data_IF_950180984363
#
_entry.id   IF_950180984363
#
_cell.length_a   1.000
_cell.length_b   1.000
_cell.length_c   1.000
_cell.angle_alpha   90.00
_cell.angle_beta   90.00
_cell.angle_gamma   90.00
#
_symmetry.space_group_name_H-M   'P 1'
#
loop_
_entity.id
_entity.type
_entity.pdbx_description
1 polymer ?
#
# COMPACT_ATOMS: atom_id res chain seq x y z
N UNK A 1 25.93 -27.84 33.08
CA UNK A 1 25.44 -27.17 31.34
C UNK A 1 24.32 -26.62 31.55
N UNK A 2 24.58 -24.97 31.20
CA UNK A 2 23.44 -24.05 31.60
C UNK A 2 22.84 -24.18 30.34
N UNK A 3 21.49 -24.37 30.30
CA UNK A 3 20.58 -24.38 29.05
C UNK A 3 20.54 -22.58 28.59
N UNK A 4 20.99 -21.92 28.01
CA UNK A 4 20.83 -20.51 27.57
C UNK A 4 19.52 -20.68 26.98
N UNK A 5 17.94 -20.83 28.25
CA UNK A 5 16.39 -20.89 27.16
C UNK A 5 16.56 -18.95 27.29
N UNK A 6 17.06 -19.00 25.68
CA UNK A 6 16.18 -17.24 25.28
C UNK A 6 14.96 -17.03 25.46
N UNK A 7 14.48 -15.86 25.99
CA UNK A 7 12.79 -15.62 26.88
C UNK A 7 12.17 -15.41 25.76
N UNK A 8 10.99 -15.54 25.81
CA UNK A 8 9.87 -15.88 24.53
C UNK A 8 9.36 -15.05 24.21
N UNK A 9 10.34 -13.80 24.89
CA UNK A 9 9.75 -12.51 24.22
C UNK A 9 11.14 -12.20 23.10
N UNK A 10 12.17 -12.69 23.24
CA UNK A 10 13.35 -12.80 22.21
C UNK A 10 13.16 -13.45 21.19
N UNK A 11 12.73 -14.55 21.56
CA UNK A 11 11.79 -15.27 20.36
C UNK A 11 11.37 -14.76 19.20
N UNK A 12 10.39 -14.42 19.93
CA UNK A 12 9.20 -13.63 19.23
C UNK A 12 9.87 -12.33 18.60
N UNK A 13 10.50 -11.48 18.97
CA UNK A 13 11.31 -10.30 18.38
C UNK A 13 12.28 -10.86 17.26
N UNK A 14 12.89 -11.66 17.46
CA UNK A 14 13.78 -12.59 16.36
C UNK A 14 12.76 -12.99 15.23
N UNK A 15 11.85 -13.94 15.70
CA UNK A 15 11.11 -14.45 14.28
C UNK A 15 10.18 -13.04 13.52
N UNK A 16 9.90 -12.18 14.17
CA UNK A 16 9.50 -10.59 13.92
C UNK A 16 9.98 -9.86 12.68
N UNK A 17 11.70 -10.15 13.47
CA UNK A 17 12.46 -9.38 12.45
C UNK A 17 12.56 -10.38 11.69
N UNK A 18 13.21 -11.64 11.08
CA UNK A 18 13.25 -12.29 10.25
C UNK A 18 11.69 -12.48 9.19
N UNK A 19 10.94 -12.56 9.68
CA UNK A 19 9.77 -12.02 8.73
C UNK A 19 9.80 -10.56 8.39
N UNK A 20 10.02 -9.40 8.69
CA UNK A 20 10.47 -8.29 7.83
C UNK A 20 11.49 -8.49 6.94
N UNK A 21 12.11 -9.59 7.11
CA UNK A 21 13.64 -9.43 6.00
C UNK A 21 12.51 -10.53 4.56
N UNK A 22 12.17 -11.14 5.28
CA UNK A 22 11.53 -12.21 4.32
C UNK A 22 10.29 -11.50 3.59
N UNK A 23 9.72 -10.11 3.66
CA UNK A 23 9.02 -9.94 2.86
C UNK A 23 9.20 -9.56 1.42
N UNK A 24 7.84 -9.90 0.64
CA UNK A 24 8.21 -9.31 -0.58
C UNK A 24 8.46 -7.73 -0.79
N UNK A 25 9.31 -7.46 -1.67
CA UNK A 25 9.52 -6.25 -2.37
C UNK A 25 8.36 -5.46 -2.69
N UNK A 26 8.04 -4.55 -2.40
CA UNK A 26 6.93 -3.59 -3.53
C UNK A 26 7.00 -3.57 -5.13
N UNK A 27 5.81 -3.68 -5.79
CA UNK A 27 6.57 -3.77 -6.78
C UNK A 27 7.31 -2.91 -7.88
N UNK A 28 7.83 -2.83 -8.80
CA UNK A 28 8.50 -1.79 -9.28
C UNK A 28 7.24 -0.95 -9.88
N UNK A 29 6.89 -1.22 -10.48
CA UNK A 29 5.45 0.17 -10.91
C UNK A 29 4.50 0.85 -10.08
N UNK A 30 4.74 -0.11 -8.72
CA UNK A 30 4.29 0.59 -7.78
C UNK A 30 5.52 1.60 -6.95
N UNK A 31 6.14 1.47 -7.08
CA UNK A 31 7.44 2.44 -6.69
C UNK A 31 7.63 3.62 -7.60
N UNK A 32 7.82 3.16 -8.77
CA UNK A 32 7.33 4.29 -9.99
C UNK A 32 6.55 5.30 -9.98
N UNK A 33 5.19 4.60 -9.45
CA UNK A 33 3.72 5.44 -9.71
C UNK A 33 4.14 6.60 -8.16
N UNK A 34 4.86 6.14 -7.03
CA UNK A 34 5.00 6.68 -5.99
C UNK A 34 6.12 7.90 -6.22
N UNK A 35 7.14 7.55 -7.16
CA UNK A 35 7.94 8.19 -7.46
C UNK A 35 7.40 9.62 -8.48
N UNK A 36 6.54 9.36 -9.33
CA UNK A 36 5.50 10.24 -10.27
C UNK A 36 5.10 11.40 -9.22
N UNK A 37 4.39 10.78 -8.16
CA UNK A 37 3.19 11.13 -7.82
C UNK A 37 4.38 12.15 -6.77
N UNK A 38 5.33 12.18 -6.17
CA UNK A 38 6.19 12.48 -5.04
C UNK A 38 6.51 13.98 -5.88
N UNK A 39 7.05 13.89 -7.09
CA UNK A 39 7.53 14.79 -7.51
C UNK A 39 6.55 15.99 -8.09
N UNK A 40 6.50 17.36 -7.45
CA UNK A 40 5.73 18.48 -7.87
C UNK A 40 5.32 19.03 -9.03
N UNK A 41 6.51 18.66 -10.27
CA UNK A 41 7.12 18.22 -11.87
C UNK A 41 5.66 17.55 -12.26
N UNK A 42 5.75 16.35 -12.02
CA UNK A 42 5.00 15.64 -12.42
C UNK A 42 3.69 16.21 -13.20
N UNK A 43 2.92 15.45 -14.41
CA UNK A 43 1.96 15.46 -14.79
C UNK A 43 0.94 14.16 -14.52
N UNK A 44 -0.12 14.25 -15.34
CA UNK A 44 -0.97 13.44 -15.47
C UNK A 44 -0.43 12.25 -16.39
N UNK A 45 -0.22 13.28 -17.32
CA UNK A 45 0.58 12.04 -18.42
C UNK A 45 2.01 11.44 -18.53
N UNK A 46 2.62 12.20 -17.34
CA UNK A 46 3.76 11.36 -16.56
C UNK A 46 3.06 9.93 -15.66
N UNK A 47 2.28 10.04 -15.03
CA UNK A 47 1.48 8.82 -14.59
C UNK A 47 0.87 8.00 -15.65
N UNK A 48 0.10 8.50 -16.50
CA UNK A 48 -0.03 8.04 -17.32
C UNK A 48 0.64 6.92 -18.16
N UNK A 49 1.92 7.68 -18.71
CA UNK A 49 2.93 6.36 -18.96
C UNK A 49 3.54 5.48 -18.28
N UNK A 50 3.57 5.56 -16.93
CA UNK A 50 4.30 4.43 -15.99
C UNK A 50 2.77 3.81 -15.61
N UNK A 51 1.48 4.12 -15.61
CA UNK A 51 0.19 2.82 -15.52
C UNK A 51 0.36 2.25 -17.03
N UNK A 52 0.46 2.77 -18.05
CA UNK A 52 0.09 2.27 -19.30
C UNK A 52 1.21 0.59 -19.52
N UNK A 53 2.93 1.14 -18.60
CA UNK A 53 3.49 0.51 -19.09
C UNK A 53 3.21 -1.37 -18.44
N UNK A 54 2.46 -1.16 -17.40
CA UNK A 54 1.63 -2.13 -16.91
C UNK A 54 0.39 -2.66 -16.99
N UNK A 55 -0.02 -3.86 -18.26
CA UNK A 55 -0.92 -4.05 -18.83
C UNK A 55 -2.47 -4.58 -17.51
N UNK A 56 -1.42 -5.24 -16.52
CA UNK A 56 -2.26 -5.48 -15.52
C UNK A 56 -3.35 -4.44 -14.68
N UNK A 57 -2.48 -3.27 -14.43
CA UNK A 57 -2.99 -2.17 -13.85
C UNK A 57 -3.82 -1.23 -14.61
N UNK A 58 -3.29 -0.93 -15.92
CA UNK A 58 -4.39 -0.70 -17.30
C UNK A 58 -5.73 -0.83 -17.09
N UNK A 59 -5.75 -2.52 -16.95
CA UNK A 59 -7.03 -3.57 -17.03
C UNK A 59 -8.01 -2.97 -15.80
N UNK A 60 -6.70 -2.74 -14.93
CA UNK A 60 -7.35 -2.58 -13.24
C UNK A 60 -8.36 -1.02 -13.60
N UNK A 61 -7.66 -0.07 -13.64
CA UNK A 61 -7.82 1.16 -13.65
C UNK A 61 -9.01 1.75 -14.79
N UNK A 62 -8.89 0.90 -16.09
CA UNK A 62 -10.17 1.39 -16.80
C UNK A 62 -11.54 0.20 -16.35
N UNK A 63 -11.21 -0.94 -15.65
CA UNK A 63 -12.23 -1.11 -15.22
C UNK A 63 -13.10 -0.77 -14.04
N UNK A 64 -12.63 -0.12 -13.72
CA UNK A 64 -13.16 1.28 -11.98
C UNK A 64 -13.50 1.83 -12.96
N UNK A 65 -12.67 2.95 -13.71
CA UNK A 65 -14.16 4.04 -14.68
C UNK A 65 -15.16 3.76 -15.01
N UNK A 66 -15.02 2.40 -16.04
CA UNK A 66 -16.11 2.23 -16.55
C UNK A 66 -17.15 1.38 -15.23
N UNK A 67 -16.90 1.34 -14.23
CA UNK A 67 -17.91 0.98 -13.26
C UNK A 67 -19.23 1.93 -13.56
N UNK A 68 -20.22 1.18 -12.46
CA UNK A 68 -21.09 2.03 -12.26
C UNK A 68 -21.03 3.26 -11.46
N UNK A 69 -19.85 3.43 -10.70
CA UNK A 69 -20.08 4.40 -9.81
C UNK A 69 -19.14 5.54 -9.91
N UNK A 70 -18.24 5.33 -11.77
CA UNK A 70 -17.30 6.51 -12.35
C UNK A 70 -18.47 6.53 -13.70
N UNK A 71 -19.68 6.06 -13.84
CA UNK A 71 -20.14 5.84 -15.39
C UNK A 71 -20.34 6.97 -15.99
N UNK A 72 -19.79 6.90 -16.84
CA UNK A 72 -19.95 8.35 -18.03
C UNK A 72 -21.11 7.96 -19.36
N UNK A 73 -21.30 8.61 -20.16
CA UNK A 73 -22.50 8.76 -21.37
C UNK A 73 -21.41 7.44 -22.11
N UNK A 74 -20.39 7.34 -22.39
CA UNK A 74 -19.85 6.79 -23.31
C UNK A 74 -18.50 5.86 -22.13
N UNK A 75 -17.81 4.50 -22.88
CA UNK A 75 -17.12 3.90 -22.37
C UNK A 75 -15.52 4.39 -22.43
N UNK A 76 -14.82 4.53 -21.11
CA UNK A 76 -13.31 4.92 -21.13
C UNK A 76 -12.32 4.54 -21.92
N UNK A 77 -11.51 3.77 -22.87
CA UNK A 77 -11.18 2.78 -23.70
C UNK A 77 -9.79 3.23 -23.03
N UNK A 78 -8.90 4.47 -23.18
CA UNK A 78 -7.63 4.70 -22.80
C UNK A 78 -7.41 5.52 -21.33
N UNK A 79 -6.01 4.97 -21.02
CA UNK A 79 -5.52 5.13 -19.60
C UNK A 79 -5.08 6.84 -19.49
N UNK A 80 -4.75 7.41 -20.09
CA UNK A 80 -4.89 8.86 -20.01
C UNK A 80 -6.56 10.02 -19.92
N UNK A 81 -7.55 8.79 -20.87
CA UNK A 81 -8.50 9.24 -20.43
C UNK A 81 -9.29 9.27 -18.98
N UNK A 82 -8.88 7.87 -18.83
CA UNK A 82 -9.28 7.32 -17.38
C UNK A 82 -8.62 8.37 -16.09
N UNK A 83 -7.15 8.45 -16.23
CA UNK A 83 -6.52 9.69 -15.39
C UNK A 83 -7.18 10.74 -15.06
N UNK A 84 -7.78 11.48 -16.03
CA UNK A 84 -8.21 12.60 -16.08
C UNK A 84 -9.47 12.56 -15.92
N UNK A 85 -10.39 11.82 -16.35
CA UNK A 85 -11.94 11.30 -15.32
C UNK A 85 -11.62 11.26 -13.84
N UNK A 86 -10.73 10.43 -13.72
CA UNK A 86 -10.42 10.54 -11.89
C UNK A 86 -9.78 11.58 -10.92
N UNK A 87 -8.90 12.63 -11.71
CA UNK A 87 -8.11 13.31 -11.54
C UNK A 87 -7.13 13.21 -10.73
N UNK A 88 -5.72 13.65 -10.89
CA UNK A 88 -4.85 13.27 -10.52
C UNK A 88 -4.25 12.06 -9.17
N UNK A 89 -4.89 12.91 -7.92
CA UNK A 89 -4.88 12.37 -6.85
C UNK A 89 -5.70 11.21 -6.73
N UNK A 90 -7.10 10.78 -7.48
CA UNK A 90 -7.54 9.64 -7.22
C UNK A 90 -6.88 8.53 -8.39
N UNK A 91 -6.62 9.14 -9.33
CA UNK A 91 -5.75 8.02 -10.50
C UNK A 91 -4.53 7.80 -9.53
N UNK A 92 -3.61 8.67 -8.72
CA UNK A 92 -2.44 7.92 -8.29
C UNK A 92 -3.08 7.42 -7.38
N UNK A 93 -3.65 7.13 -5.70
CA UNK A 93 -4.09 6.20 -5.34
C UNK A 93 -4.49 5.10 -5.56
N UNK A 94 -5.50 4.69 -6.85
CA UNK A 94 -5.78 4.02 -7.72
C UNK A 94 -4.51 3.00 -8.17
N UNK A 95 -4.12 3.97 -8.81
CA UNK A 95 -2.43 3.33 -9.50
C UNK A 95 -1.59 2.35 -8.38
N UNK A 96 -1.41 3.15 -7.49
CA UNK A 96 -0.69 2.00 -6.31
C UNK A 96 -1.67 1.23 -5.45
N UNK A 97 -2.44 1.61 -5.44
CA UNK A 97 -3.55 0.22 -4.69
C UNK A 97 -3.39 -0.75 -5.63
N UNK A 98 -3.71 -0.87 -6.77
CA UNK A 98 -3.68 -2.14 -8.13
C UNK A 98 -2.28 -2.31 -8.37
N UNK A 99 -1.35 -1.58 -8.46
CA UNK A 99 0.11 -1.86 -8.40
C UNK A 99 0.46 -3.25 -7.46
N UNK A 100 -0.04 -3.07 -6.37
CA UNK A 100 0.49 -3.66 -5.16
C UNK A 100 -0.80 -4.47 -5.21
N UNK A 101 -1.95 -4.65 -5.67
CA UNK A 101 -3.03 -5.58 -5.17
C UNK A 101 -2.64 -6.65 -6.35
N UNK A 102 -1.54 -6.34 -7.48
CA UNK A 102 -1.56 -7.21 -8.35
C UNK A 102 -0.06 -8.04 -8.19
N UNK A 103 0.18 -7.49 -7.51
CA UNK A 103 1.85 -8.53 -6.49
C UNK A 103 1.74 -9.02 -5.77
N UNK A 104 0.86 -8.76 -4.40
CA UNK A 104 0.39 -9.92 -3.38
C UNK A 104 -1.14 -10.75 -3.73
N UNK A 105 -0.89 -11.66 -4.52
CA UNK A 105 -1.91 -12.87 -4.91
C UNK A 105 -2.76 -13.19 -3.49
N UNK A 106 -4.14 -13.00 -3.57
CA UNK A 106 -4.58 -13.70 -2.27
C UNK A 106 -4.74 -15.29 -1.91
N UNK A 107 -3.39 -15.59 -1.83
CA UNK A 107 -3.11 -16.89 -1.34
C UNK A 107 -3.29 -17.20 -0.11
N UNK A 108 -2.59 -16.21 0.69
CA UNK A 108 -3.18 -15.90 2.06
C UNK A 108 -4.40 -16.16 2.20
N UNK A 109 -5.04 -17.47 3.20
CA UNK A 109 -6.39 -17.22 3.68
C UNK A 109 -6.71 -16.55 4.88
N UNK A 110 -6.43 -15.45 5.22
CA UNK A 110 -6.49 -14.75 6.49
C UNK A 110 -7.84 -14.21 6.14
N UNK A 111 -9.14 -14.36 6.25
CA UNK A 111 -10.01 -13.96 6.40
C UNK A 111 -10.11 -12.43 7.00
N UNK A 112 -9.46 -11.82 8.18
CA UNK A 112 -9.39 -10.85 8.68
C UNK A 112 -8.45 -9.39 8.50
N UNK A 113 -7.31 -10.17 7.76
CA UNK A 113 -6.19 -9.56 7.19
C UNK A 113 -6.42 -9.13 5.80
N UNK A 114 -6.48 -8.35 5.18
CA UNK A 114 -6.71 -7.99 3.52
C UNK A 114 -4.97 -7.33 3.38
N UNK A 115 -4.05 -7.87 2.38
CA UNK A 115 -3.37 -6.66 2.74
C UNK A 115 -3.35 -5.94 1.17
N UNK A 116 -4.70 -5.83 0.67
CA UNK A 116 -5.21 -4.74 -0.37
C UNK A 116 -5.57 -3.35 0.47
N UNK A 117 -6.38 -3.41 1.90
CA UNK A 117 -6.92 -2.92 2.44
C UNK A 117 -5.80 -2.28 3.07
N UNK A 118 -4.70 -3.14 3.92
CA UNK A 118 -3.34 -2.53 4.51
C UNK A 118 -2.29 -1.59 3.65
N UNK A 119 -2.34 -1.90 1.85
CA UNK A 119 -1.55 -0.98 1.53
C UNK A 119 -2.36 0.42 1.49
N UNK A 120 -3.34 0.27 0.91
CA UNK A 120 -4.51 1.30 0.97
C UNK A 120 -3.80 2.48 2.01
N UNK A 121 -4.04 1.59 2.95
CA UNK A 121 -3.98 2.68 4.51
C UNK A 121 -2.74 3.25 4.64
N UNK A 122 -1.76 2.37 4.44
CA UNK A 122 -0.35 2.99 4.77
C UNK A 122 0.20 3.87 3.54
N UNK A 123 -0.14 3.86 2.21
CA UNK A 123 -0.09 4.93 1.61
C UNK A 123 -0.94 6.02 1.61
N UNK A 124 -2.12 6.05 2.01
CA UNK A 124 -2.80 7.27 2.41
C UNK A 124 -2.48 7.85 3.38
N UNK A 125 -1.95 7.18 4.33
CA UNK A 125 -0.90 7.34 5.78
C UNK A 125 0.09 8.38 5.09
N UNK A 126 0.94 7.58 4.10
CA UNK A 126 2.13 8.52 3.90
C UNK A 126 2.17 9.51 2.96
N UNK A 127 1.50 9.81 2.16
CA UNK A 127 0.52 10.91 1.30
C UNK A 127 -0.27 12.37 1.93
N UNK A 128 -0.46 11.74 3.23
CA UNK A 128 -1.18 12.75 4.35
C UNK A 128 0.18 13.49 5.09
N UNK A 129 0.77 12.15 5.69
CA UNK A 129 1.92 12.50 6.11
C UNK A 129 2.68 13.84 5.41
N UNK A 130 3.62 13.11 4.22
CA UNK A 130 4.32 14.38 3.34
C UNK A 130 3.64 15.63 3.27
N UNK A 131 1.84 15.72 3.17
CA UNK A 131 1.18 17.12 3.11
C UNK A 131 1.39 17.69 3.95
N UNK A 132 1.34 17.22 5.33
CA UNK A 132 1.57 18.23 6.48
C UNK A 132 2.69 18.63 6.87
N UNK A 133 3.83 17.98 6.55
CA UNK A 133 5.17 17.52 6.60
C UNK A 133 5.40 19.01 5.57
N UNK A 134 5.08 18.99 4.60
CA UNK A 134 5.14 20.16 3.53
C UNK A 134 4.65 21.29 3.87
N UNK A 135 4.11 21.60 5.34
CA UNK A 135 2.99 22.96 5.83
C UNK A 135 4.18 23.85 6.65
N UNK A 136 5.02 22.17 7.20
CA UNK A 136 5.86 22.99 8.67
C UNK A 136 7.16 22.88 7.81
N UNK A 137 8.09 23.90 7.58
CA UNK A 137 9.55 24.07 7.18
C UNK A 137 10.86 23.35 8.03
N UNK A 138 10.15 22.99 9.41
CA UNK A 138 11.18 22.20 10.19
C UNK A 138 10.86 20.93 9.80
N UNK A 139 10.02 20.15 9.31
CA UNK A 139 9.84 18.57 8.89
C UNK A 139 10.12 18.27 7.28
N UNK A 140 11.25 17.42 7.02
CA UNK A 140 11.82 16.54 6.04
C UNK A 140 10.52 15.54 5.21
N UNK A 141 10.47 16.20 4.65
CA UNK A 141 8.99 15.61 3.34
C UNK A 141 8.81 14.11 2.92
N UNK A 142 10.37 13.70 2.47
CA UNK A 142 10.35 12.77 1.96
C UNK A 142 10.40 11.49 3.09
N UNK A 143 11.12 12.23 4.63
CA UNK A 143 11.21 11.31 5.63
C UNK A 143 9.82 11.42 6.32
N UNK A 144 8.64 12.00 6.23
CA UNK A 144 7.23 12.18 6.80
C UNK A 144 6.25 10.98 5.76
N UNK A 145 7.14 11.01 4.49
CA UNK A 145 6.67 9.74 3.78
C UNK A 145 6.86 8.74 3.97
N UNK A 146 8.27 8.27 4.42
CA UNK A 146 8.79 7.04 3.86
C UNK A 146 8.41 6.90 5.58
N UNK A 147 8.38 7.12 6.73
CA UNK A 147 7.34 7.32 7.94
C UNK A 147 5.95 6.58 7.84
N UNK A 148 5.35 7.46 6.92
CA UNK A 148 4.08 7.19 6.87
C UNK A 148 3.33 5.72 6.06
N UNK A 149 4.84 5.24 5.07
CA UNK A 149 4.76 3.83 4.74
C UNK A 149 5.22 2.74 5.57
N UNK A 150 5.84 3.13 6.61
CA UNK A 150 6.07 1.96 6.92
C UNK A 150 5.91 1.92 8.92
N UNK A 151 4.98 2.94 9.49
CA UNK A 151 4.74 3.10 10.73
C UNK A 151 3.47 1.78 10.85
N UNK A 152 2.62 0.56 9.89
CA UNK A 152 2.09 -0.25 10.11
C UNK A 152 2.66 -1.55 9.80
N UNK A 153 4.13 -2.02 9.50
CA UNK A 153 4.71 -2.88 9.14
C UNK A 153 4.79 -4.01 10.11
N UNK A 154 4.82 -4.06 10.95
CA UNK A 154 4.56 -4.82 12.36
C UNK A 154 3.34 -5.94 12.04
N UNK A 155 2.24 -5.00 11.49
CA UNK A 155 1.45 -6.09 10.90
C UNK A 155 1.47 -6.72 9.67
N UNK A 156 2.39 -6.57 8.75
CA UNK A 156 2.67 -7.25 7.91
C UNK A 156 3.25 -8.48 8.13
N UNK A 157 4.40 -7.90 9.24
CA UNK A 157 5.65 -8.83 9.38
C UNK A 157 4.46 -9.73 10.15
N UNK A 158 3.68 -9.82 11.61
CA UNK A 158 2.68 -10.42 11.65
C UNK A 158 1.82 -11.55 10.93
N UNK A 159 1.36 -10.84 9.52
CA UNK A 159 0.74 -11.44 8.62
C UNK A 159 1.57 -12.77 8.33
N UNK A 160 2.85 -12.65 7.71
CA UNK A 160 4.34 -13.39 7.39
C UNK A 160 4.44 -14.68 8.28
N UNK A 161 4.89 -13.73 9.49
CA UNK A 161 5.64 -14.67 10.61
C UNK A 161 4.95 -15.53 11.34
N UNK A 162 3.30 -14.87 11.67
CA UNK A 162 2.41 -15.74 12.99
C UNK A 162 0.78 -14.70 12.62
N UNK A 163 0.60 -15.58 11.48
CA UNK A 163 -0.86 -15.00 11.14
C UNK A 163 -2.15 -15.06 12.23
N UNK A 164 -1.50 -16.86 12.35
CA UNK A 164 -2.78 -16.91 14.03
C UNK A 164 -2.90 -15.82 14.94
N UNK A 165 -1.30 -15.33 15.38
CA UNK A 165 -1.49 -14.25 16.55
C UNK A 165 -2.17 -12.79 15.86
N UNK A 166 -1.94 -12.78 14.52
CA UNK A 166 -2.55 -11.56 14.04
C UNK A 166 -4.09 -11.29 14.24
N UNK A 167 -4.50 -12.56 13.55
CA UNK A 167 -5.91 -13.02 13.83
C UNK A 167 -6.57 -13.23 15.13
N UNK A 168 -5.92 -13.60 16.05
CA UNK A 168 -6.72 -13.15 17.42
C UNK A 168 -6.34 -11.81 17.97
N UNK A 169 -5.22 -11.20 17.50
CA UNK A 169 -5.15 -9.44 17.72
C UNK A 169 -6.55 -8.81 17.15
N UNK A 170 -6.75 -9.27 15.93
CA UNK A 170 -7.42 -8.41 15.17
C UNK A 170 -9.13 -8.72 15.72
N UNK A 171 -9.30 -9.78 16.26
CA UNK A 171 -10.56 -10.31 17.24
C UNK A 171 -10.82 -9.35 17.80
N UNK A 172 -10.02 -9.95 18.93
CA UNK A 172 -9.70 -8.94 20.00
C UNK A 172 -10.30 -7.06 20.08
N UNK A 173 -9.10 -6.60 18.82
CA UNK A 173 -9.62 -5.27 19.00
C UNK A 173 -10.73 -4.74 18.49
N UNK A 174 -11.70 -6.16 17.45
CA UNK A 174 -12.76 -5.72 16.59
C UNK A 174 -13.66 -5.74 18.44
N UNK A 175 -13.98 -6.86 19.36
CA UNK A 175 -14.64 -7.06 20.70
C UNK A 175 -14.72 -5.93 21.64
N UNK A 176 -12.78 -5.36 21.54
CA UNK A 176 -12.70 -3.77 22.51
C UNK A 176 -12.99 -2.45 21.54
N UNK A 177 -13.72 -2.64 20.78
CA UNK A 177 -14.12 -1.41 19.75
C UNK A 177 -12.55 -0.47 19.34
N UNK A 178 -11.44 -1.19 19.26
CA UNK A 178 -10.48 -0.84 18.86
C UNK A 178 -9.91 -0.66 18.22
#
# INVERSE_FOLDING_TARGET
>A
MAGTGSNPTERKRADIAEALEALPPLPAVALRVMEVAQNPKSSASDLALVVSSDPGLSGRILRVVNSAAYRRSREVTSVQEALVTLGFVQARNMAISGAIAGAYAPDALNALFRIETFWRHSIAVAFKAAELAGQNRRLDVPSAFTAGILHNMGRLAMFYGDPAALDQAVAEAIVRGV
#
